data_IF_535017164003
#
_entry.id   IF_535017164003
#
_cell.length_a   1.000
_cell.length_b   1.000
_cell.length_c   1.000
_cell.angle_alpha   90.00
_cell.angle_beta   90.00
_cell.angle_gamma   90.00
#
_symmetry.space_group_name_H-M   'P 1'
#
loop_
_entity.id
_entity.type
_entity.pdbx_description
1 polymer ?
#
# COMPACT_ATOMS: atom_id res chain seq x y z
N UNK A 1 -17.83 10.09 -10.43
CA UNK A 1 -17.22 10.13 -9.47
C UNK A 1 -17.60 9.29 -8.06
N UNK A 2 -17.36 8.12 -8.07
CA UNK A 2 -17.75 7.14 -7.07
C UNK A 2 -17.36 7.88 -6.02
N UNK A 3 -18.45 7.90 -4.94
CA UNK A 3 -18.50 8.30 -3.63
C UNK A 3 -18.23 7.36 -2.73
N UNK A 4 -16.48 6.87 -3.17
CA UNK A 4 -16.09 6.22 -2.20
C UNK A 4 -15.04 7.62 -1.15
N UNK A 5 -15.97 7.77 0.12
CA UNK A 5 -15.59 8.45 1.39
C UNK A 5 -14.38 9.22 0.89
N UNK A 6 -14.14 10.45 1.24
CA UNK A 6 -12.62 11.11 1.15
C UNK A 6 -12.28 10.52 2.47
N UNK A 7 -12.58 9.54 3.46
CA UNK A 7 -11.06 9.31 4.45
C UNK A 7 -9.98 8.93 4.13
N UNK A 8 -9.33 9.64 4.51
CA UNK A 8 -7.84 8.72 4.78
C UNK A 8 -8.01 7.57 5.11
N UNK A 9 -7.46 6.59 4.30
CA UNK A 9 -7.47 5.18 4.67
C UNK A 9 -5.82 4.51 4.83
N UNK A 10 -4.89 5.51 4.73
CA UNK A 10 -3.69 5.36 4.74
C UNK A 10 -3.32 4.71 5.94
N UNK A 11 -4.36 4.61 7.34
CA UNK A 11 -4.17 3.98 8.33
C UNK A 11 -4.56 2.36 8.07
N UNK A 12 -5.25 1.89 7.22
CA UNK A 12 -5.95 0.75 7.32
C UNK A 12 -4.82 -0.32 6.51
N UNK A 13 -4.09 -0.71 7.71
CA UNK A 13 -2.69 -1.41 7.51
C UNK A 13 -2.56 -2.25 8.85
N UNK A 14 -1.64 -3.35 9.04
CA UNK A 14 -1.23 -3.97 10.20
C UNK A 14 0.10 -3.32 10.98
N UNK A 15 -0.10 -3.14 12.15
CA UNK A 15 1.11 -2.42 13.07
C UNK A 15 1.93 -2.95 12.56
N UNK A 16 2.58 -4.26 12.17
CA UNK A 16 3.79 -4.28 12.15
C UNK A 16 4.55 -4.57 11.09
N UNK A 17 3.64 -3.82 9.81
CA UNK A 17 4.06 -3.17 8.47
C UNK A 17 4.94 -1.72 9.05
N UNK A 18 4.16 -1.08 9.66
CA UNK A 18 4.67 0.09 10.44
C UNK A 18 6.05 -0.44 10.73
N UNK A 19 6.37 -0.87 11.87
CA UNK A 19 7.55 -1.00 12.75
C UNK A 19 8.62 -2.13 12.17
N UNK A 20 8.01 -2.79 10.71
CA UNK A 20 8.92 -3.08 9.67
C UNK A 20 9.37 -1.45 8.95
N UNK A 21 8.67 -1.04 8.79
CA UNK A 21 9.19 0.37 7.61
C UNK A 21 9.77 1.21 9.04
N UNK A 22 9.85 1.34 9.94
CA UNK A 22 10.91 2.22 11.25
C UNK A 22 12.23 1.32 10.81
N UNK A 23 12.20 -0.08 11.06
CA UNK A 23 13.28 -0.74 10.93
C UNK A 23 14.28 -0.40 9.92
N UNK A 24 13.51 -0.64 8.81
CA UNK A 24 13.93 -0.15 7.08
C UNK A 24 14.45 1.32 7.13
N UNK A 25 13.60 2.45 7.96
CA UNK A 25 14.01 3.60 7.74
C UNK A 25 15.51 3.85 8.87
N UNK A 26 15.56 2.75 10.20
CA UNK A 26 16.63 3.04 10.76
C UNK A 26 18.08 2.88 10.24
N UNK A 27 17.93 1.81 9.29
CA UNK A 27 18.78 0.87 8.80
C UNK A 27 19.64 1.42 7.17
N UNK A 28 18.79 3.25 7.13
CA UNK A 28 18.60 3.35 5.48
C UNK A 28 18.77 2.89 4.56
N UNK A 29 17.71 2.14 4.74
CA UNK A 29 17.17 1.29 3.13
C UNK A 29 15.63 2.03 2.79
N UNK A 30 15.60 3.29 3.65
CA UNK A 30 14.62 4.42 2.91
C UNK A 30 14.87 4.41 1.07
N UNK A 31 15.42 4.16 0.70
CA UNK A 31 15.87 4.37 -0.81
C UNK A 31 16.34 2.98 -1.89
N UNK A 32 15.99 2.23 -0.88
CA UNK A 32 16.07 0.67 -1.79
C UNK A 32 15.18 0.73 -2.67
N UNK A 33 15.20 0.14 -4.05
CA UNK A 33 14.08 -0.47 -4.79
C UNK A 33 13.53 -1.54 -4.29
N UNK A 34 12.24 -2.14 -4.15
CA UNK A 34 11.42 -3.33 -4.21
C UNK A 34 10.54 -3.45 -5.39
N UNK A 35 10.31 -4.86 -5.51
CA UNK A 35 9.20 -5.50 -6.44
C UNK A 35 8.23 -5.71 -5.36
N UNK A 36 6.97 -5.63 -5.51
CA UNK A 36 5.51 -6.61 -4.74
C UNK A 36 4.46 -6.54 -6.17
N UNK A 37 4.38 -8.13 -6.10
CA UNK A 37 3.37 -8.59 -6.66
C UNK A 37 2.23 -8.58 -6.21
N UNK A 38 1.36 -8.27 -6.38
CA UNK A 38 -0.35 -8.94 -6.17
C UNK A 38 -0.91 -9.48 -6.68
N UNK A 39 -1.29 -10.83 -6.33
CA UNK A 39 -1.85 -12.15 -6.95
C UNK A 39 -2.82 -12.79 -5.71
N UNK A 40 -3.90 -13.96 -6.35
CA UNK A 40 -4.89 -14.48 -5.82
C UNK A 40 -4.30 -15.76 -5.78
N UNK A 41 -4.32 -16.38 -4.74
CA UNK A 41 -4.00 -18.27 -4.72
C UNK A 41 -5.41 -19.21 -5.44
N UNK A 42 -5.92 -18.76 -4.91
CA UNK A 42 -7.28 -19.84 -5.70
C UNK A 42 -8.53 -19.47 -6.14
N UNK A 43 -8.88 -19.74 -7.29
CA UNK A 43 -10.39 -19.45 -7.61
C UNK A 43 -11.34 -19.80 -6.21
N UNK A 44 -12.45 -18.66 -6.32
CA UNK A 44 -13.56 -18.59 -5.69
C UNK A 44 -14.26 -19.13 -6.16
N UNK A 45 -15.56 -20.24 -5.20
CA UNK A 45 -16.71 -20.91 -5.15
C UNK A 45 -16.43 -22.26 -6.51
N UNK A 46 -14.89 -22.76 -6.28
CA UNK A 46 -14.51 -23.66 -7.28
C UNK A 46 -15.26 -23.26 -8.91
N UNK A 47 -14.88 -21.44 -9.21
CA UNK A 47 -14.58 -21.38 -10.07
C UNK A 47 -13.46 -21.45 -11.45
N UNK A 48 -13.82 -21.11 -12.60
CA UNK A 48 -12.29 -21.40 -13.47
C UNK A 48 -11.22 -20.12 -13.54
N UNK A 49 -11.72 -19.19 -13.02
CA UNK A 49 -11.18 -17.50 -13.06
C UNK A 49 -11.63 -16.35 -12.38
N UNK A 50 -10.91 -15.42 -12.27
CA UNK A 50 -11.26 -13.90 -11.58
C UNK A 50 -11.70 -13.24 -12.60
N UNK A 51 -12.27 -12.22 -12.49
CA UNK A 51 -12.01 -10.61 -13.06
C UNK A 51 -11.22 -9.78 -12.51
N UNK A 52 -10.06 -9.36 -13.09
CA UNK A 52 -9.44 -8.08 -12.22
C UNK A 52 -10.38 -7.02 -12.22
N UNK A 53 -10.75 -6.25 -11.02
CA UNK A 53 -11.21 -5.24 -10.92
C UNK A 53 -10.97 -4.85 -9.45
N UNK A 54 -11.10 -3.24 -9.58
CA UNK A 54 -10.46 -2.14 -8.34
C UNK A 54 -9.07 -1.25 -8.43
N UNK A 55 -9.02 -0.98 -10.32
CA UNK A 55 -8.11 -0.91 -10.43
C UNK A 55 -7.22 1.11 -10.23
N UNK A 56 -8.84 1.48 -10.33
CA UNK A 56 -8.90 2.67 -9.99
C UNK A 56 -8.83 3.37 -8.63
N UNK A 57 -9.82 2.25 -7.73
CA UNK A 57 -9.12 2.62 -6.09
C UNK A 57 -7.62 2.36 -5.77
N UNK A 58 -7.01 1.31 -6.34
CA UNK A 58 -5.63 1.50 -6.16
C UNK A 58 -4.77 2.56 -6.52
N UNK A 59 -4.95 2.85 -7.98
CA UNK A 59 -4.57 4.58 -8.36
C UNK A 59 -4.90 5.52 -7.44
N UNK A 60 -6.08 5.68 -7.00
CA UNK A 60 -6.49 6.64 -6.32
C UNK A 60 -5.76 6.84 -4.40
N UNK A 61 -5.89 5.69 -4.33
CA UNK A 61 -5.03 5.18 -2.71
C UNK A 61 -3.48 5.87 -3.08
N UNK A 62 -2.74 5.16 -4.20
CA UNK A 62 -1.50 5.80 -3.72
C UNK A 62 -1.87 7.00 -4.12
N UNK A 63 -2.10 7.74 -4.78
CA UNK A 63 -1.86 8.95 -5.25
C UNK A 63 -2.39 9.74 -3.82
N UNK A 64 -3.45 9.17 -3.19
CA UNK A 64 -3.45 10.58 -2.22
C UNK A 64 -2.68 9.27 -0.41
N UNK A 65 -2.24 8.43 -0.41
CA UNK A 65 -1.37 8.21 0.48
C UNK A 65 -0.51 9.09 1.04
N UNK A 66 -0.92 9.35 2.43
CA UNK A 66 -0.21 10.40 3.51
C UNK A 66 -1.20 10.06 4.92
N UNK A 67 0.28 10.69 5.97
CA UNK A 67 -0.28 10.38 7.05
C UNK A 67 -0.61 11.79 7.64
N UNK A 68 -1.49 11.84 8.59
CA UNK A 68 -1.87 13.19 9.03
C UNK A 68 -1.58 13.47 10.41
N UNK A 69 -1.76 15.02 10.85
CA UNK A 69 -1.31 15.01 12.36
C UNK A 69 -1.52 13.95 13.64
N UNK A 70 -2.86 13.67 13.15
CA UNK A 70 -3.60 12.81 14.21
C UNK A 70 -3.37 11.27 13.68
N UNK A 71 -3.23 10.85 12.90
CA UNK A 71 -1.95 9.60 12.81
C UNK A 71 -0.57 9.55 13.16
N UNK A 72 0.12 10.84 13.46
CA UNK A 72 1.06 10.84 13.39
C UNK A 72 1.42 10.84 15.32
N UNK A 73 0.31 11.47 15.53
CA UNK A 73 0.08 12.01 17.10
C UNK A 73 -0.20 10.67 17.82
N UNK A 74 -0.84 9.46 17.05
CA UNK A 74 -1.51 7.96 17.35
C UNK A 74 0.09 7.13 17.31
N UNK A 75 1.00 7.38 16.34
CA UNK A 75 1.90 6.44 16.13
C UNK A 75 2.53 6.90 17.29
N UNK A 76 3.13 8.29 17.69
CA UNK A 76 3.84 8.89 18.79
C UNK A 76 3.52 8.13 20.37
N UNK A 77 2.44 8.23 20.36
CA UNK A 77 1.74 7.41 21.88
C UNK A 77 1.98 6.11 22.47
N UNK A 78 2.12 4.97 20.94
CA UNK A 78 2.63 3.61 20.58
C UNK A 78 4.17 4.00 21.37
N UNK A 79 5.03 4.75 21.53
CA UNK A 79 5.97 4.80 21.99
C UNK A 79 7.22 3.27 21.33
N UNK A 80 6.85 3.05 20.15
CA UNK A 80 7.59 2.30 19.36
C UNK A 80 8.58 2.80 18.09
N UNK A 81 8.29 4.28 17.65
CA UNK A 81 8.91 4.41 16.73
C UNK A 81 9.77 6.22 17.01
N UNK A 82 10.81 6.05 15.98
CA UNK A 82 11.57 7.13 16.42
C UNK A 82 11.13 8.66 16.16
N UNK A 83 11.29 9.70 16.60
CA UNK A 83 10.57 11.23 16.14
C UNK A 83 11.39 11.64 14.43
N UNK A 84 12.64 10.84 14.09
CA UNK A 84 12.94 10.73 12.60
C UNK A 84 12.18 10.02 12.04
N UNK A 85 11.66 9.35 12.16
CA UNK A 85 10.68 7.97 11.28
C UNK A 85 9.42 8.57 11.37
N UNK A 86 8.92 9.18 12.59
CA UNK A 86 7.71 10.11 12.72
C UNK A 86 7.38 11.42 11.60
N UNK A 87 8.64 12.28 11.68
CA UNK A 87 8.41 13.20 10.92
C UNK A 87 8.81 12.89 9.13
N UNK A 88 9.36 11.78 9.29
CA UNK A 88 9.89 11.34 8.13
C UNK A 88 8.52 10.56 7.07
N UNK A 89 7.49 9.86 7.91
CA UNK A 89 6.28 9.43 7.70
C UNK A 89 4.98 10.92 7.43
N UNK A 90 5.46 11.92 7.94
CA UNK A 90 3.85 13.39 7.37
C UNK A 90 4.89 13.69 6.58
N UNK A 91 5.59 13.22 5.69
CA UNK A 91 6.06 14.40 4.50
C UNK A 91 5.75 13.01 3.45
N UNK A 92 5.69 11.66 3.74
CA UNK A 92 5.81 10.56 3.03
C UNK A 92 5.01 10.60 1.86
N UNK A 93 5.17 10.67 0.53
CA UNK A 93 4.05 10.37 -0.45
C UNK A 93 5.00 9.31 -1.50
N UNK A 94 3.44 8.26 -1.82
CA UNK A 94 4.04 7.07 -2.85
C UNK A 94 4.56 8.04 -4.26
N UNK A 95 5.90 7.20 -4.47
CA UNK A 95 6.60 7.70 -5.38
C UNK A 95 7.33 6.61 -6.45
N UNK A 96 6.26 5.26 -6.22
CA UNK A 96 6.84 4.26 -7.22
C UNK A 96 5.89 4.08 -7.79
N UNK A 97 6.45 3.31 -9.27
CA UNK A 97 5.11 2.78 -10.31
C UNK A 97 4.34 1.61 -10.50
N UNK A 98 3.15 1.95 -10.63
CA UNK A 98 2.00 0.57 -10.60
C UNK A 98 2.17 0.17 -12.06
N UNK A 99 2.02 -1.30 -12.30
CA UNK A 99 2.06 -2.05 -13.43
C UNK A 99 1.05 -2.95 -13.11
N UNK A 100 -0.30 -3.03 -14.23
CA UNK A 100 -1.28 -3.65 -13.90
C UNK A 100 -2.29 -4.28 -15.02
N UNK A 101 -3.08 -5.38 -15.07
CA UNK A 101 -3.95 -5.93 -15.63
C UNK A 101 -4.73 -4.43 -16.17
N UNK A 102 -5.42 -4.03 -17.32
CA UNK A 102 -6.41 -3.58 -17.74
C UNK A 102 -7.68 -4.13 -16.33
N UNK A 103 -8.61 -2.64 -16.14
CA UNK A 103 -9.76 -3.50 -15.69
C UNK A 103 -10.89 -4.34 -16.16
N UNK A 104 -11.34 -5.55 -15.66
CA UNK A 104 -11.91 -6.32 -15.98
C UNK A 104 -11.30 -7.65 -17.25
N UNK A 105 -10.15 -7.72 -16.67
CA UNK A 105 -9.23 -8.41 -17.55
C UNK A 105 -9.43 -9.72 -16.62
N UNK A 106 -9.61 -10.95 -17.73
CA UNK A 106 -9.74 -12.17 -16.83
C UNK A 106 -7.97 -12.79 -16.59
N UNK A 107 -8.38 -13.37 -15.15
CA UNK A 107 -6.93 -13.82 -14.90
C UNK A 107 -7.04 -14.97 -14.02
N UNK A 108 -6.19 -15.81 -13.98
CA UNK A 108 -5.77 -17.20 -13.35
C UNK A 108 -5.36 -17.04 -12.00
N UNK A 109 -5.07 -18.35 -11.15
CA UNK A 109 -4.68 -18.14 -9.58
C UNK A 109 -3.21 -17.95 -10.30
N UNK A 110 -2.37 -17.09 -9.29
CA UNK A 110 -0.96 -16.67 -9.20
C UNK A 110 -0.27 -15.90 -10.40
N UNK A 111 -0.87 -15.39 -11.13
CA UNK A 111 -0.77 -14.64 -12.09
C UNK A 111 -0.76 -12.73 -11.21
N UNK A 112 0.35 -12.31 -11.44
CA UNK A 112 0.51 -10.85 -10.97
C UNK A 112 -0.61 -9.92 -11.99
N UNK A 113 -1.24 -9.35 -11.04
CA UNK A 113 -2.61 -8.63 -11.25
C UNK A 113 -2.04 -7.53 -11.23
N UNK A 114 -1.21 -7.09 -10.45
CA UNK A 114 -0.33 -6.04 -9.96
C UNK A 114 1.01 -5.95 -9.79
N UNK A 115 1.77 -5.23 -10.09
CA UNK A 115 3.30 -4.31 -9.46
C UNK A 115 3.42 -3.70 -9.30
N UNK A 116 4.06 -3.65 -8.44
CA UNK A 116 4.59 -2.61 -7.88
C UNK A 116 6.24 -2.34 -7.83
N UNK A 117 6.37 -0.90 -8.04
CA UNK A 117 7.87 -0.72 -8.34
C UNK A 117 8.10 0.20 -7.50
N UNK A 118 9.18 0.18 -5.93
CA UNK A 118 9.80 1.25 -5.75
C UNK A 118 9.16 1.45 -4.02
N UNK A 119 9.51 1.95 -3.01
CA UNK A 119 8.55 1.63 -1.97
C UNK A 119 9.30 3.29 -1.86
#
# INVERSE_FOLDING_TARGET
MTQFDKRNISMMMDLYEMTMANGYFANQQKTQKVVFDVFYRKNPDQGGYAVFAGLEQVVEYAENLHFDSADIDYFRSLNLFSEEFLQYLKEFRFTGDIYAFPEGTVMYPNEPALRSLRL
#
